data_IF_162654749083
#
_entry.id   IF_162654749083
#
_cell.length_a   1.000
_cell.length_b   1.000
_cell.length_c   1.000
_cell.angle_alpha   90.00
_cell.angle_beta   90.00
_cell.angle_gamma   90.00
#
_symmetry.space_group_name_H-M   'P 1'
#
loop_
_entity.id
_entity.type
_entity.pdbx_description
1 polymer ?
#
# COMPACT_ATOMS: atom_id res chain seq x y z
N UNK A 1 24.04 -7.12 -2.55
CA UNK A 1 25.42 -7.36 -1.69
C UNK A 1 25.14 -7.52 0.01
N UNK A 2 25.31 -8.44 0.08
CA UNK A 2 25.46 -8.63 1.51
C UNK A 2 26.89 -8.91 2.23
N UNK A 3 26.86 -7.40 3.20
CA UNK A 3 27.94 -7.04 3.72
C UNK A 3 27.94 -7.73 5.46
N UNK A 4 28.86 -8.33 6.02
CA UNK A 4 28.78 -9.27 7.29
C UNK A 4 29.31 -8.40 8.28
N UNK A 5 28.84 -8.29 9.39
CA UNK A 5 29.43 -7.61 10.56
C UNK A 5 31.30 -7.40 10.47
N UNK A 6 31.91 -8.47 10.21
CA UNK A 6 33.28 -8.51 9.80
C UNK A 6 33.92 -7.59 8.66
N UNK A 7 33.46 -7.45 7.75
CA UNK A 7 33.14 -6.77 6.92
C UNK A 7 33.17 -5.07 6.85
N UNK A 8 32.22 -5.08 7.87
CA UNK A 8 32.02 -3.32 8.25
C UNK A 8 33.05 -3.22 9.38
N UNK A 9 33.59 -4.11 10.06
CA UNK A 9 34.55 -3.90 11.35
C UNK A 9 36.69 -3.43 10.56
N UNK A 10 36.29 -3.43 9.12
CA UNK A 10 37.57 -3.42 8.45
C UNK A 10 37.42 -1.96 7.88
N UNK A 11 35.97 -1.63 7.27
CA UNK A 11 36.05 -0.10 6.82
C UNK A 11 36.32 0.97 8.49
N UNK A 12 36.56 2.19 7.54
CA UNK A 12 37.45 3.19 8.26
C UNK A 12 35.63 3.84 8.79
N UNK A 13 35.44 4.54 10.44
CA UNK A 13 34.11 5.29 10.96
C UNK A 13 33.22 5.72 9.21
N UNK A 14 33.71 6.69 8.70
CA UNK A 14 32.92 6.95 7.01
C UNK A 14 32.14 6.18 6.28
N UNK A 15 33.18 5.03 5.75
CA UNK A 15 32.83 4.44 5.39
C UNK A 15 32.30 3.05 5.30
N UNK A 16 31.87 3.18 6.89
CA UNK A 16 30.93 1.74 7.50
C UNK A 16 29.43 3.17 7.73
N UNK A 17 29.48 4.07 8.03
CA UNK A 17 28.41 5.00 8.07
C UNK A 17 27.47 4.98 6.36
N UNK A 18 28.20 5.17 5.58
CA UNK A 18 27.87 5.14 3.87
C UNK A 18 27.66 3.86 3.28
N UNK A 19 27.73 2.41 3.63
CA UNK A 19 27.76 1.58 3.59
C UNK A 19 25.98 1.17 4.12
N UNK A 20 26.21 1.55 5.70
CA UNK A 20 24.76 1.10 6.67
C UNK A 20 23.71 2.10 5.80
N UNK A 21 24.40 3.46 5.51
CA UNK A 21 22.87 4.34 4.84
C UNK A 21 22.62 3.41 3.32
N UNK A 22 23.63 2.54 2.32
CA UNK A 22 22.92 2.17 1.23
C UNK A 22 21.92 1.03 1.39
N UNK A 23 22.92 0.07 2.97
CA UNK A 23 22.07 -0.77 2.77
C UNK A 23 20.43 -0.37 3.37
N UNK A 24 20.42 0.27 4.59
CA UNK A 24 19.37 1.28 4.87
C UNK A 24 18.12 1.61 3.38
N UNK A 25 18.87 2.47 2.55
CA UNK A 25 18.07 2.51 1.26
C UNK A 25 17.48 1.66 0.75
N UNK A 26 18.46 0.53 0.36
CA UNK A 26 18.28 -1.01 0.05
C UNK A 26 16.72 -1.08 0.67
N UNK A 27 16.74 -1.45 1.83
CA UNK A 27 15.71 -1.90 2.83
C UNK A 27 14.37 -1.35 2.73
N UNK A 28 14.78 -0.10 2.78
CA UNK A 28 13.42 0.69 2.82
C UNK A 28 12.69 0.57 1.05
N UNK A 29 12.91 0.43 0.40
CA UNK A 29 12.23 -0.34 -0.58
C UNK A 29 12.98 -0.31 -1.68
N UNK A 30 12.74 -1.54 -2.74
CA UNK A 30 12.79 -1.64 -4.18
C UNK A 30 12.28 -0.83 -4.75
N UNK A 31 11.11 -0.18 -4.28
CA UNK A 31 10.03 0.66 -4.89
C UNK A 31 9.94 2.26 -4.52
N UNK A 32 11.44 2.41 -4.24
CA UNK A 32 11.33 3.97 -2.75
C UNK A 32 9.94 4.31 -1.97
N UNK A 33 9.69 3.35 -1.53
CA UNK A 33 8.44 3.78 -1.08
C UNK A 33 9.10 4.16 0.63
N UNK A 34 9.15 5.42 0.91
CA UNK A 34 9.27 5.67 2.52
C UNK A 34 7.69 5.78 3.18
N UNK A 35 7.62 5.76 4.18
CA UNK A 35 6.47 5.90 5.04
C UNK A 35 5.96 7.40 5.11
N UNK A 36 4.87 8.40 5.70
CA UNK A 36 4.44 9.43 5.68
C UNK A 36 3.92 9.52 6.71
N UNK A 37 4.14 10.54 7.48
CA UNK A 37 2.81 10.45 8.38
C UNK A 37 2.20 11.76 8.26
N UNK A 38 0.66 11.69 7.98
CA UNK A 38 0.05 13.08 7.77
C UNK A 38 -1.34 12.92 8.71
N UNK A 39 -1.89 14.09 9.19
CA UNK A 39 -2.76 13.92 10.31
C UNK A 39 -2.67 12.90 11.27
N UNK A 40 -1.96 12.32 11.67
CA UNK A 40 -1.47 11.69 12.70
C UNK A 40 -1.80 10.04 11.97
N UNK A 41 -2.11 9.99 10.95
CA UNK A 41 -1.91 8.54 10.05
C UNK A 41 -0.27 8.58 9.18
N UNK A 42 0.16 6.85 9.67
CA UNK A 42 0.93 6.59 9.00
C UNK A 42 0.27 6.00 7.40
N UNK A 43 1.33 6.72 6.01
CA UNK A 43 1.02 6.08 4.95
C UNK A 43 2.31 5.26 4.29
N UNK A 44 1.94 4.29 3.59
CA UNK A 44 3.41 3.43 3.03
C UNK A 44 4.22 4.65 1.86
N UNK A 45 3.06 5.33 1.75
CA UNK A 45 4.26 6.33 0.51
C UNK A 45 3.55 8.01 0.86
N UNK A 46 4.24 8.68 0.12
CA UNK A 46 4.35 10.24 -0.05
C UNK A 46 2.82 10.54 -0.95
N UNK A 47 3.10 9.30 -2.09
CA UNK A 47 1.95 9.58 -3.22
C UNK A 47 0.18 9.67 -2.39
N UNK A 48 0.23 8.17 -1.61
CA UNK A 48 -0.95 7.61 -0.67
C UNK A 48 -0.87 8.82 0.38
N UNK A 49 -0.44 9.38 0.58
CA UNK A 49 -0.52 10.33 1.96
C UNK A 49 -0.96 12.03 0.86
N UNK A 50 -0.47 12.27 0.15
CA UNK A 50 -0.97 13.32 -0.96
C UNK A 50 -2.61 12.66 -1.59
N UNK A 51 -2.69 11.85 -2.13
CA UNK A 51 -4.10 11.38 -2.45
C UNK A 51 -4.99 11.36 -1.30
N UNK A 52 -4.94 11.33 0.00
CA UNK A 52 -5.52 11.62 1.06
C UNK A 52 -5.97 12.79 1.75
N UNK A 53 -4.48 14.10 1.38
CA UNK A 53 -5.29 15.40 1.46
C UNK A 53 -6.00 15.62 0.39
N UNK A 54 -5.98 14.90 -0.57
CA UNK A 54 -6.70 15.16 -1.85
C UNK A 54 -8.17 14.88 -1.37
N UNK A 55 -8.61 13.84 -1.11
CA UNK A 55 -9.83 12.90 -0.70
C UNK A 55 -10.04 13.93 0.38
N UNK A 56 -10.11 14.65 2.09
CA UNK A 56 -10.05 15.05 2.77
C UNK A 56 -10.68 16.44 2.30
N UNK A 57 -10.15 17.27 1.18
CA UNK A 57 -10.40 18.30 0.57
C UNK A 57 -12.14 17.80 0.17
N UNK A 58 -11.99 17.02 -1.03
CA UNK A 58 -13.71 16.78 -1.29
C UNK A 58 -14.28 16.33 -0.22
N UNK A 59 -13.89 15.43 0.74
CA UNK A 59 -14.78 15.38 1.92
C UNK A 59 -15.49 16.76 2.44
N UNK A 60 -14.42 17.34 2.97
CA UNK A 60 -15.27 18.94 3.48
C UNK A 60 -15.95 19.48 2.26
N UNK A 61 -16.03 19.22 0.76
CA UNK A 61 -16.54 20.06 -0.10
C UNK A 61 -17.89 19.63 -0.09
N UNK A 62 -18.35 18.14 0.93
CA UNK A 62 -19.55 17.64 0.14
C UNK A 62 -19.31 16.98 -0.88
N UNK A 63 -18.27 16.78 -1.73
CA UNK A 63 -18.30 16.08 -3.03
C UNK A 63 -18.31 14.17 -3.02
N UNK A 64 -17.61 13.94 -1.76
CA UNK A 64 -17.82 12.78 -1.29
C UNK A 64 -18.10 12.45 0.23
N UNK A 65 -18.39 11.38 0.48
CA UNK A 65 -18.56 10.98 1.45
C UNK A 65 -18.15 9.45 2.11
N UNK A 66 -18.03 8.81 3.44
CA UNK A 66 -17.87 7.70 3.95
C UNK A 66 -16.66 7.44 3.69
N UNK A 67 -15.20 8.24 4.03
CA UNK A 67 -14.11 8.15 3.50
C UNK A 67 -13.90 6.91 4.58
N UNK A 68 -13.15 5.95 3.76
CA UNK A 68 -12.44 4.77 4.87
C UNK A 68 -10.94 4.93 4.43
N UNK A 69 -10.49 4.17 5.04
CA UNK A 69 -8.75 3.62 4.95
C UNK A 69 -8.63 2.18 5.59
N UNK A 70 -7.95 1.85 4.77
CA UNK A 70 -7.26 0.58 4.32
C UNK A 70 -8.60 -0.92 4.61
N UNK A 71 -9.87 -0.64 3.98
CA UNK A 71 -10.45 -1.53 3.62
C UNK A 71 -10.71 -2.93 3.50
N UNK A 72 -10.66 -3.90 4.25
CA UNK A 72 -10.48 -5.34 3.42
C UNK A 72 -11.70 -6.21 2.87
N UNK A 73 -11.44 -6.38 1.75
CA UNK A 73 -12.21 -6.92 1.39
C UNK A 73 -12.09 -8.86 1.28
N UNK A 74 -12.94 -9.64 1.47
CA UNK A 74 -12.68 -11.14 1.33
C UNK A 74 -13.25 -11.17 -0.49
N UNK A 75 -12.10 -11.85 -1.07
CA UNK A 75 -12.15 -12.13 -2.20
C UNK A 75 -12.56 -13.32 -2.60
N UNK A 76 -12.20 -14.36 -1.77
CA UNK A 76 -12.19 -16.11 -1.96
C UNK A 76 -12.98 -16.61 -0.52
N UNK A 77 -14.00 -17.33 -0.48
CA UNK A 77 -14.59 -17.95 0.08
C UNK A 77 -13.94 -18.40 1.06
N UNK A 78 -14.54 -18.93 2.65
CA UNK A 78 -13.49 -19.49 3.62
C UNK A 78 -12.97 -20.75 3.39
N UNK A 79 -12.70 -21.11 2.43
CA UNK A 79 -12.43 -22.40 1.91
C UNK A 79 -10.61 -22.37 1.89
N UNK A 80 -10.16 -23.09 3.06
CA UNK A 80 -8.48 -22.73 2.86
C UNK A 80 -8.65 -23.81 1.98
N UNK A 81 -7.61 -24.12 1.45
CA UNK A 81 -6.53 -24.86 0.65
C UNK A 81 -6.22 -26.14 1.97
N UNK A 82 -5.90 -27.54 1.55
CA UNK A 82 -5.15 -28.75 1.91
C UNK A 82 -4.07 -28.23 2.51
N UNK A 83 -3.71 -27.55 2.60
CA UNK A 83 -2.21 -27.04 3.26
C UNK A 83 -2.75 -25.39 4.22
N UNK A 84 -3.41 -25.61 4.42
CA UNK A 84 -4.45 -24.57 5.36
C UNK A 84 -3.65 -23.16 4.75
N UNK A 85 -3.61 -22.50 3.15
CA UNK A 85 -3.05 -21.57 2.95
C UNK A 85 -4.52 -20.51 3.39
N UNK A 86 -4.23 -19.37 3.70
CA UNK A 86 -5.63 -18.30 4.35
C UNK A 86 -6.01 -17.60 2.55
N UNK A 87 -7.30 -17.52 3.22
CA UNK A 87 -7.93 -16.72 2.06
C UNK A 87 -7.51 -15.41 1.89
N UNK A 88 -8.32 -14.90 0.38
CA UNK A 88 -7.41 -14.45 -0.41
C UNK A 88 -8.48 -12.69 -0.05
N UNK A 89 -7.83 -11.82 0.35
CA UNK A 89 -8.27 -10.75 0.99
C UNK A 89 -7.61 -9.42 -0.28
N UNK A 90 -8.52 -8.48 -0.04
CA UNK A 90 -7.91 -7.10 -1.25
C UNK A 90 -8.25 -6.06 0.02
N UNK A 91 -6.92 -5.43 0.39
CA UNK A 91 -6.73 -4.24 1.32
C UNK A 91 -6.98 -2.56 0.71
N UNK A 92 -7.89 -2.13 0.07
CA UNK A 92 -8.20 -1.24 -0.61
C UNK A 92 -7.37 -0.14 0.53
N UNK A 93 -6.52 1.21 -0.46
CA UNK A 93 -6.29 2.39 0.52
C UNK A 93 -7.27 2.86 0.53
N UNK A 94 -8.20 3.47 -0.13
CA UNK A 94 -9.49 4.12 0.07
C UNK A 94 -10.73 3.90 -0.34
N UNK A 95 -11.55 3.88 0.15
CA UNK A 95 -13.41 3.58 -0.12
C UNK A 95 -13.87 4.66 0.51
N UNK A 96 -14.43 5.00 -0.36
CA UNK A 96 -15.88 6.10 -0.33
C UNK A 96 -16.69 6.20 -1.47
N UNK A 97 -17.91 6.92 -0.67
CA UNK A 97 -19.12 7.29 -1.90
C UNK A 97 -19.23 8.62 -2.35
N UNK A 98 -19.54 8.31 -3.55
CA UNK A 98 -19.56 9.53 -4.76
C UNK A 98 -20.75 9.12 -5.58
N UNK A 99 -22.02 10.36 -5.45
CA UNK A 99 -22.95 10.16 -6.62
C UNK A 99 -23.87 8.59 -6.02
N UNK A 100 -23.72 8.40 -4.73
CA UNK A 100 -24.20 7.23 -4.37
C UNK A 100 -23.78 5.98 -4.91
N UNK A 101 -22.66 5.84 -5.12
CA UNK A 101 -21.78 4.82 -5.79
C UNK A 101 -20.35 4.93 -4.80
N UNK A 102 -20.25 2.90 -4.46
CA UNK A 102 -18.66 3.10 -3.82
C UNK A 102 -17.95 2.72 -4.80
N UNK A 103 -16.83 3.80 -4.32
CA UNK A 103 -15.55 4.09 -5.06
C UNK A 103 -14.74 3.29 -4.29
N UNK A 104 -13.66 2.53 -5.12
CA UNK A 104 -12.68 1.51 -4.39
C UNK A 104 -11.21 2.15 -5.27
N UNK A 105 -10.27 3.17 -4.37
CA UNK A 105 -8.82 3.89 -4.87
C UNK A 105 -7.82 2.27 -4.50
N UNK A 106 -6.28 2.81 -5.13
CA UNK A 106 -5.79 2.11 -4.88
C UNK A 106 -4.56 3.15 -5.05
N UNK A 107 -3.78 3.31 -4.29
CA UNK A 107 -2.45 4.98 -4.62
C UNK A 107 -1.42 3.57 -4.89
N UNK A 108 -1.48 2.40 -5.64
CA UNK A 108 -0.15 1.71 -5.68
C UNK A 108 0.48 2.16 -6.71
N UNK A 109 2.38 2.40 -6.86
CA UNK A 109 2.73 2.57 -7.64
C UNK A 109 3.51 1.61 -8.71
N UNK A 110 3.19 0.43 -8.38
CA UNK A 110 3.99 -1.03 -9.11
C UNK A 110 2.53 -1.82 -8.71
N UNK A 111 2.31 -2.71 -9.98
CA UNK A 111 1.09 -3.92 -9.98
C UNK A 111 2.18 -4.79 -10.05
N UNK A 112 1.68 -5.83 -9.58
CA UNK A 112 2.33 -7.02 -9.00
C UNK A 112 1.41 -8.10 -9.62
N UNK A 113 1.31 -9.23 -10.13
CA UNK A 113 0.47 -10.20 -10.59
C UNK A 113 -0.76 -10.53 -9.51
N UNK A 114 -0.10 -10.45 -8.15
CA UNK A 114 -0.86 -10.82 -7.45
C UNK A 114 -2.29 -9.70 -7.18
N UNK A 115 -1.76 -8.41 -7.71
CA UNK A 115 -2.77 -7.09 -7.63
C UNK A 115 -3.62 -7.54 -8.36
N UNK A 116 -3.02 -7.16 -9.75
CA UNK A 116 -4.17 -7.89 -10.75
C UNK A 116 -5.00 -8.85 -10.78
N UNK A 117 -4.90 -9.84 -10.48
CA UNK A 117 -6.21 -10.91 -9.95
C UNK A 117 -6.84 -10.51 -9.41
N UNK A 118 -6.45 -9.73 -7.99
CA UNK A 118 -7.21 -9.25 -7.15
C UNK A 118 -8.11 -8.16 -7.37
N UNK A 119 -7.53 -7.41 -8.01
CA UNK A 119 -8.58 -6.69 -9.08
C UNK A 119 -9.52 -7.33 -9.89
N UNK A 120 -9.16 -7.95 -10.34
CA UNK A 120 -9.93 -8.92 -11.36
C UNK A 120 -11.37 -9.56 -10.34
N UNK A 121 -11.09 -9.81 -9.15
CA UNK A 121 -11.92 -10.66 -8.23
C UNK A 121 -12.93 -9.73 -7.77
N UNK A 122 -12.33 -8.72 -7.74
CA UNK A 122 -13.05 -7.02 -6.83
C UNK A 122 -14.16 -7.12 -8.05
N UNK A 123 -13.95 -7.17 -8.71
CA UNK A 123 -14.88 -6.88 -10.19
C UNK A 123 -16.18 -7.61 -9.95
N UNK A 124 -15.06 -9.06 -10.11
CA UNK A 124 -16.15 -10.09 -10.32
C UNK A 124 -17.53 -10.77 -9.37
N UNK A 125 -16.41 -10.25 -7.92
CA UNK A 125 -17.54 -10.27 -6.75
C UNK A 125 -18.37 -9.26 -6.23
N UNK A 126 -17.96 -8.00 -6.24
CA UNK A 126 -18.42 -7.30 -5.91
C UNK A 126 -18.96 -5.98 -7.07
N UNK A 127 -18.93 -6.19 -8.40
CA UNK A 127 -19.00 -5.20 -9.50
C UNK A 127 -18.02 -4.11 -9.44
N UNK A 128 -17.23 -3.87 -8.42
CA UNK A 128 -16.12 -2.85 -8.39
C UNK A 128 -14.86 -2.81 -8.94
N UNK A 129 -14.75 -1.96 -10.06
CA UNK A 129 -13.58 -1.75 -10.65
C UNK A 129 -12.41 -0.77 -9.96
N UNK A 130 -11.47 -1.24 -8.92
CA UNK A 130 -10.45 -0.30 -8.74
C UNK A 130 -10.08 0.82 -9.00
N UNK A 131 -9.68 1.54 -8.48
CA UNK A 131 -9.27 2.49 -9.32
C UNK A 131 -7.60 3.57 -9.04
N UNK A 132 -6.79 3.04 -9.71
CA UNK A 132 -5.41 3.62 -9.66
C UNK A 132 -5.35 4.99 -9.64
N UNK A 133 -4.97 5.20 -8.45
CA UNK A 133 -4.52 7.16 -8.70
C UNK A 133 -3.06 7.30 -8.22
#
# INVERSE_FOLDING_TARGET
MSLTASDLARLGPAAQKQVVEKVLAQKTGKYHNRKTVRHGITFDSKHEADRYDELRLLLKAGEIHDLKLQQTYKLVGVQRTPTGAAVRAYIADFVYTRDGKTIVEDAKGFKTKDYIIKKKLMLERFGIWVEEV
#
